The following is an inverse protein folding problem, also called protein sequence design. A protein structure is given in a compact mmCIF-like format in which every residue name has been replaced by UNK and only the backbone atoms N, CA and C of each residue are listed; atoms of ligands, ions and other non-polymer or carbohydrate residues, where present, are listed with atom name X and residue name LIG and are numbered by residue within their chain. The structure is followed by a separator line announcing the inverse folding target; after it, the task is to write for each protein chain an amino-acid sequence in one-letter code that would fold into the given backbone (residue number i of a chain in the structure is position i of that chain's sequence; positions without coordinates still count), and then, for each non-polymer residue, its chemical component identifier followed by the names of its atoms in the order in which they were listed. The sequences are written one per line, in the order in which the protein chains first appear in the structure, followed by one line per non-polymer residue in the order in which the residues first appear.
data_IF_790585957833
#
_entry.id   IF_790585957833
#
_cell.length_a   1.000
_cell.length_b   1.000
_cell.length_c   1.000
_cell.angle_alpha   90.00
_cell.angle_beta   90.00
_cell.angle_gamma   90.00
#
_symmetry.space_group_name_H-M   'P 1'
#
loop_
_entity.id
_entity.type
_entity.pdbx_description
1 polymer ?
#
# COMPACT_ATOMS: atom_id res chain seq x y z
N UNK A 1 35.66 -8.33 16.76
CA UNK A 1 35.09 -8.19 15.38
C UNK A 1 33.41 -7.62 15.48
N UNK A 2 33.75 -6.09 14.80
CA UNK A 2 32.43 -5.13 15.01
C UNK A 2 31.54 -5.75 13.93
N UNK A 3 30.55 -6.35 13.50
CA UNK A 3 29.47 -6.63 12.55
C UNK A 3 28.50 -5.87 12.21
N UNK A 4 28.41 -5.42 11.16
CA UNK A 4 27.82 -3.79 10.83
C UNK A 4 26.38 -4.18 9.64
N UNK A 5 25.42 -4.05 9.46
CA UNK A 5 24.85 -4.08 8.04
C UNK A 5 25.12 -3.82 7.06
N UNK A 6 24.55 -4.76 6.05
CA UNK A 6 24.55 -4.56 4.85
C UNK A 6 24.93 -3.46 4.01
N UNK A 7 25.63 -2.78 3.64
CA UNK A 7 25.69 -1.81 3.09
C UNK A 7 24.33 -1.34 1.89
N UNK A 8 23.70 -2.46 1.15
CA UNK A 8 22.43 -2.34 0.57
C UNK A 8 21.41 -1.81 1.75
N UNK A 9 21.85 -1.56 3.10
CA UNK A 9 20.49 -1.47 3.89
C UNK A 9 20.93 0.02 4.16
N UNK A 10 21.71 0.85 3.69
CA UNK A 10 21.94 2.02 3.96
C UNK A 10 21.08 3.19 3.40
N UNK A 11 20.50 2.59 2.02
CA UNK A 11 20.02 3.89 1.14
C UNK A 11 18.63 2.87 1.38
N UNK A 12 17.93 2.22 2.47
CA UNK A 12 16.72 1.82 2.73
C UNK A 12 15.82 2.48 3.85
N UNK A 13 15.34 3.45 3.54
CA UNK A 13 14.23 4.05 4.28
C UNK A 13 12.86 3.81 4.38
N UNK A 14 12.52 2.53 5.37
CA UNK A 14 11.44 2.26 5.85
C UNK A 14 10.80 2.45 7.63
N UNK A 15 10.59 4.21 7.39
CA UNK A 15 10.63 4.74 8.98
C UNK A 15 9.20 4.63 9.08
N UNK A 16 8.30 4.20 8.83
CA UNK A 16 7.17 3.80 8.97
C UNK A 16 7.11 3.41 10.29
N UNK A 17 8.27 2.66 11.13
CA UNK A 17 8.54 1.73 12.03
C UNK A 17 9.77 2.16 12.88
N UNK A 18 10.24 3.54 12.31
CA UNK A 18 11.98 4.46 12.66
C UNK A 18 12.22 4.34 13.82
N UNK A 19 12.58 5.82 13.94
CA UNK A 19 13.50 6.11 15.28
C UNK A 19 12.16 6.68 16.24
N UNK A 20 10.91 7.09 15.86
CA UNK A 20 9.64 7.75 16.28
C UNK A 20 9.27 6.80 17.15
N UNK A 21 8.84 5.64 16.24
CA UNK A 21 8.07 4.81 17.70
C UNK A 21 8.97 3.90 18.42
N UNK A 22 10.41 4.06 18.42
CA UNK A 22 10.79 3.64 19.89
C UNK A 22 10.44 4.57 20.94
N UNK A 23 10.29 6.12 20.57
CA UNK A 23 10.23 7.08 21.49
C UNK A 23 8.90 6.95 21.93
N UNK A 24 7.83 6.49 21.34
CA UNK A 24 6.37 5.96 21.31
C UNK A 24 6.25 4.61 22.43
N UNK A 25 6.77 3.62 21.79
CA UNK A 25 7.12 2.60 23.13
C UNK A 25 7.72 3.28 24.21
N UNK A 26 8.64 3.67 24.73
CA UNK A 26 9.45 4.31 26.00
C UNK A 26 8.13 4.73 26.94
N UNK A 27 7.55 6.22 26.02
CA UNK A 27 6.40 7.02 26.52
C UNK A 27 5.45 5.81 27.03
N UNK A 28 5.26 4.56 26.62
CA UNK A 28 4.04 3.48 26.72
C UNK A 28 4.71 3.02 28.30
N UNK A 29 5.60 2.35 27.92
CA UNK A 29 6.53 2.14 29.19
C UNK A 29 6.25 2.94 30.47
N UNK A 30 6.37 3.97 30.06
CA UNK A 30 6.53 5.07 31.13
C UNK A 30 5.05 5.30 31.74
N UNK A 31 3.98 4.81 31.12
CA UNK A 31 2.33 5.14 31.57
C UNK A 31 1.62 5.80 30.58
N UNK A 32 2.16 6.31 29.52
CA UNK A 32 1.37 7.43 28.66
C UNK A 32 0.40 6.44 27.86
N UNK A 33 -0.89 6.89 27.42
CA UNK A 33 -1.35 6.23 26.71
C UNK A 33 -1.82 7.12 25.04
N UNK A 34 -0.50 6.33 24.29
CA UNK A 34 -0.03 7.16 22.72
C UNK A 34 -1.64 6.90 21.93
N UNK A 35 -2.02 8.00 21.44
CA UNK A 35 -2.88 7.44 20.53
C UNK A 35 -2.01 7.82 18.95
N UNK A 36 -1.88 6.03 18.25
CA UNK A 36 -1.57 5.60 16.96
C UNK A 36 -2.09 5.67 15.87
N UNK A 37 -1.94 6.68 15.13
CA UNK A 37 -2.46 7.36 13.82
C UNK A 37 -1.68 6.84 12.81
N UNK A 38 -0.37 5.80 12.71
CA UNK A 38 0.67 5.68 11.91
C UNK A 38 -0.05 4.04 10.81
N UNK A 39 -0.41 3.82 11.32
CA UNK A 39 -0.21 2.10 10.77
C UNK A 39 -1.52 2.04 10.39
N UNK A 40 -2.24 2.03 9.15
CA UNK A 40 -3.01 1.30 8.61
C UNK A 40 -3.54 -0.43 8.59
N UNK A 41 -3.84 -0.33 10.31
CA UNK A 41 -4.19 -1.89 10.75
C UNK A 41 -5.33 -1.67 11.17
N UNK A 42 -6.57 -1.69 10.97
CA UNK A 42 -8.28 -1.82 11.25
C UNK A 42 -8.33 -2.50 12.52
N UNK A 43 -7.86 -3.64 12.80
CA UNK A 43 -7.76 -4.43 13.93
C UNK A 43 -7.57 -4.05 15.48
N UNK A 44 -6.89 -3.24 15.69
CA UNK A 44 -6.86 -2.06 17.25
C UNK A 44 -7.76 -1.18 17.49
N UNK A 45 -8.47 -0.39 16.37
CA UNK A 45 -9.81 0.22 15.70
C UNK A 45 -11.05 -0.33 16.15
N UNK A 46 -10.73 -1.34 16.33
CA UNK A 46 -12.33 -2.42 16.48
C UNK A 46 -13.04 -2.96 14.86
N UNK A 47 -11.89 -3.00 14.16
CA UNK A 47 -12.81 -3.15 12.86
C UNK A 47 -12.47 -5.22 12.78
N UNK A 48 -13.41 -5.58 13.07
CA UNK A 48 -13.48 -7.35 13.11
C UNK A 48 -13.30 -7.93 12.01
N UNK A 49 -12.50 -9.01 11.78
CA UNK A 49 -12.35 -9.62 10.98
C UNK A 49 -13.52 -10.67 10.32
N UNK A 50 -14.37 -10.95 9.31
CA UNK A 50 -15.20 -11.70 9.16
C UNK A 50 -15.44 -12.57 9.56
N UNK A 51 -16.62 -12.94 10.16
CA UNK A 51 -17.07 -14.61 10.55
C UNK A 51 -16.71 -15.53 10.16
N UNK A 52 -17.38 -15.82 8.66
CA UNK A 52 -17.12 -16.69 8.11
C UNK A 52 -15.68 -16.72 7.13
N UNK A 53 -14.94 -16.01 7.51
CA UNK A 53 -12.96 -16.22 7.31
C UNK A 53 -12.34 -16.74 8.69
N UNK A 54 -12.60 -16.42 9.63
CA UNK A 54 -12.43 -17.30 10.76
C UNK A 54 -12.24 -18.40 10.93
N UNK A 55 -14.12 -18.91 10.39
CA UNK A 55 -14.46 -19.76 10.67
C UNK A 55 -13.78 -20.99 9.35
N UNK A 56 -13.50 -20.71 8.53
CA UNK A 56 -13.46 -21.18 7.51
C UNK A 56 -12.00 -21.61 7.68
N UNK A 57 -10.86 -20.87 8.54
CA UNK A 57 -9.48 -20.92 8.54
C UNK A 57 -9.67 -22.01 10.36
N UNK A 58 -10.10 -22.11 10.79
CA UNK A 58 -10.70 -22.85 12.18
C UNK A 58 -10.92 -24.21 11.56
N UNK A 59 -11.76 -24.41 10.72
CA UNK A 59 -12.34 -25.67 10.30
C UNK A 59 -11.26 -26.45 9.71
N UNK A 60 -10.28 -25.69 8.58
CA UNK A 60 -9.36 -25.95 7.89
C UNK A 60 -7.98 -26.61 8.64
N UNK A 61 -7.40 -25.53 9.67
CA UNK A 61 -6.35 -26.00 10.55
C UNK A 61 -5.48 -27.42 10.88
N UNK A 62 -6.49 -28.57 11.13
CA UNK A 62 -6.55 -29.24 11.20
C UNK A 62 -5.34 -30.49 9.60
N UNK A 63 -6.00 -30.15 8.71
CA UNK A 63 -5.56 -30.29 7.41
C UNK A 63 -4.35 -29.64 6.02
N UNK A 64 -4.22 -28.40 7.36
CA UNK A 64 -3.10 -27.36 6.97
C UNK A 64 -1.45 -27.36 7.69
N UNK A 65 -1.32 -28.87 7.96
CA UNK A 65 0.03 -28.64 8.76
C UNK A 65 1.20 -29.30 7.67
N UNK A 66 0.70 -29.72 6.38
CA UNK A 66 1.74 -29.97 5.43
C UNK A 66 2.45 -29.05 4.55
N UNK A 67 3.09 -28.49 3.82
CA UNK A 67 3.32 -27.83 2.53
C UNK A 67 2.22 -27.71 1.81
N UNK A 68 2.07 -26.66 0.94
CA UNK A 68 1.19 -26.63 -0.15
C UNK A 68 2.06 -26.50 -1.08
N UNK A 69 1.41 -26.98 -2.66
CA UNK A 69 2.24 -26.10 -3.68
C UNK A 69 2.59 -24.95 -3.57
N UNK A 70 3.73 -24.89 -3.77
CA UNK A 70 4.46 -23.34 -4.27
C UNK A 70 3.63 -21.61 -4.89
N UNK A 71 2.85 -22.20 -5.22
CA UNK A 71 2.10 -20.81 -5.78
C UNK A 71 1.02 -20.86 -5.27
N UNK A 72 0.61 -22.43 -4.02
CA UNK A 72 -0.58 -22.02 -3.53
C UNK A 72 -2.05 -22.92 -3.40
N UNK A 73 -2.49 -23.46 -2.51
CA UNK A 73 -3.50 -24.27 -2.90
C UNK A 73 -4.86 -24.03 -3.88
N UNK A 74 -5.02 -25.32 -4.50
CA UNK A 74 -5.39 -24.98 -5.88
C UNK A 74 -6.99 -23.97 -5.43
N UNK A 75 -8.04 -24.57 -4.71
CA UNK A 75 -8.64 -23.64 -4.74
C UNK A 75 -8.89 -22.11 -4.48
N UNK A 76 -7.73 -21.58 -3.78
CA UNK A 76 -7.75 -20.57 -2.89
C UNK A 76 -6.51 -19.48 -4.48
N UNK A 77 -6.17 -19.96 -5.34
CA UNK A 77 -5.70 -19.91 -6.98
C UNK A 77 -6.58 -19.66 -8.09
N UNK A 78 -7.68 -20.86 -7.70
CA UNK A 78 -9.32 -20.80 -8.53
C UNK A 78 -9.93 -19.57 -8.29
N UNK A 79 -9.92 -19.40 -7.13
CA UNK A 79 -10.82 -18.06 -6.49
C UNK A 79 -10.25 -16.71 -6.80
N UNK A 80 -8.84 -17.14 -6.73
CA UNK A 80 -8.51 -15.20 -7.48
C UNK A 80 -8.55 -15.79 -8.83
N UNK A 81 -7.94 -16.24 -10.15
CA UNK A 81 -8.55 -15.96 -11.02
C UNK A 81 -10.26 -15.97 -11.46
N UNK A 82 -11.05 -16.70 -10.94
CA UNK A 82 -12.09 -15.91 -10.94
C UNK A 82 -12.63 -15.02 -10.53
N UNK A 83 -12.00 -14.63 -9.39
CA UNK A 83 -11.71 -12.51 -9.13
C UNK A 83 -11.37 -11.35 -10.26
N UNK A 84 -10.37 -12.21 -10.42
CA UNK A 84 -9.87 -11.24 -12.85
C UNK A 84 -10.75 -11.29 -13.37
N UNK A 85 -11.45 -12.56 -13.66
CA UNK A 85 -12.12 -12.76 -14.62
C UNK A 85 -13.53 -12.00 -14.15
N UNK A 86 -13.57 -11.50 -13.25
CA UNK A 86 -15.28 -11.10 -12.97
C UNK A 86 -14.78 -9.32 -13.26
N UNK A 87 -13.26 -8.72 -13.00
CA UNK A 87 -13.11 -7.72 -13.47
C UNK A 87 -12.43 -7.62 -14.94
N UNK A 88 -12.60 -8.36 -15.82
CA UNK A 88 -12.52 -8.45 -17.26
C UNK A 88 -11.06 -8.54 -17.70
N UNK A 89 -10.18 -9.27 -16.94
CA UNK A 89 -8.59 -9.44 -17.19
C UNK A 89 -8.54 -10.51 -17.60
N UNK A 90 -8.05 -10.32 -18.96
CA UNK A 90 -8.46 -11.57 -19.70
C UNK A 90 -6.87 -12.44 -19.64
N UNK A 91 -6.55 -13.66 -19.91
CA UNK A 91 -5.67 -14.48 -19.64
C UNK A 91 -5.31 -14.58 -18.90
N UNK A 92 -5.73 -14.55 -17.51
CA UNK A 92 -5.38 -15.13 -16.22
C UNK A 92 -5.79 -16.45 -16.12
N UNK A 93 -4.84 -17.62 -16.17
CA UNK A 93 -5.62 -18.69 -15.32
C UNK A 93 -4.81 -19.27 -14.02
N UNK A 94 -5.00 -20.35 -13.90
CA UNK A 94 -4.59 -20.79 -12.07
C UNK A 94 -3.33 -20.71 -12.07
N UNK A 95 -2.64 -21.30 -13.57
CA UNK A 95 -0.79 -21.12 -13.48
C UNK A 95 -0.07 -19.64 -13.64
N UNK A 96 -1.41 -18.93 -13.05
CA UNK A 96 -1.16 -17.76 -13.43
C UNK A 96 -0.57 -16.69 -11.67
N UNK A 97 -1.34 -17.60 -10.99
CA UNK A 97 -1.05 -16.67 -9.68
C UNK A 97 -0.81 -17.79 -8.69
N UNK A 98 0.47 -16.59 -7.83
CA UNK A 98 0.83 -17.13 -6.79
C UNK A 98 0.57 -16.60 -5.65
N UNK A 99 0.61 -17.42 -4.46
CA UNK A 99 0.17 -16.84 -3.25
C UNK A 99 1.23 -16.78 -2.24
N UNK A 100 1.34 -15.55 -1.44
CA UNK A 100 2.37 -15.46 -0.58
C UNK A 100 2.03 -14.99 0.93
N UNK A 101 2.96 -14.73 1.37
CA UNK A 101 3.09 -14.13 3.26
C UNK A 101 2.25 -12.60 3.26
N UNK A 102 1.03 -12.48 2.32
CA UNK A 102 0.96 -11.08 2.08
C UNK A 102 1.48 -10.40 1.03
N UNK A 103 0.54 -9.29 0.29
CA UNK A 103 1.44 -8.64 -1.14
C UNK A 103 3.21 -8.35 -0.52
N UNK A 104 3.68 -8.24 0.77
CA UNK A 104 5.29 -7.57 1.04
C UNK A 104 6.06 -8.43 0.70
N UNK A 105 5.84 -9.80 0.51
CA UNK A 105 6.80 -11.07 0.25
C UNK A 105 6.86 -10.91 -1.45
N UNK A 106 5.27 -10.43 -1.94
CA UNK A 106 5.19 -10.70 -3.49
C UNK A 106 5.75 -9.59 -3.95
N UNK A 107 5.93 -8.49 -3.74
CA UNK A 107 7.07 -6.99 -3.88
C UNK A 107 8.38 -7.51 -4.20
N UNK A 108 9.05 -8.35 -3.06
CA UNK A 108 9.89 -8.47 -2.86
C UNK A 108 10.61 -9.52 -4.22
N UNK A 109 9.92 -10.52 -4.12
CA UNK A 109 9.77 -11.58 -4.40
C UNK A 109 10.24 -11.32 -6.11
N UNK A 110 9.46 -10.45 -6.84
CA UNK A 110 9.25 -10.11 -8.33
C UNK A 110 10.49 -8.91 -8.32
N UNK A 111 10.24 -8.21 -7.58
CA UNK A 111 11.86 -7.21 -7.91
C UNK A 111 13.16 -8.24 -7.90
N UNK A 112 13.42 -9.28 -6.99
CA UNK A 112 14.17 -10.14 -7.14
C UNK A 112 14.50 -11.21 -8.47
N UNK A 113 13.07 -11.11 -8.88
CA UNK A 113 12.89 -11.61 -10.19
C UNK A 113 13.61 -11.24 -11.53
N UNK A 114 13.00 -9.85 -11.52
CA UNK A 114 13.40 -8.97 -12.85
C UNK A 114 14.60 -8.64 -12.59
N UNK A 115 15.41 -8.08 -11.49
CA UNK A 115 16.53 -6.83 -11.57
C UNK A 115 17.81 -7.45 -11.34
N UNK A 116 18.39 -6.45 -12.56
CA UNK A 116 20.11 -6.61 -12.42
C UNK A 116 20.48 -5.24 -11.53
N UNK A 117 21.56 -5.08 -11.61
CA UNK A 117 22.41 -3.79 -10.78
C UNK A 117 22.70 -2.93 -12.13
N UNK A 118 21.87 -1.62 -11.54
CA UNK A 118 21.20 -0.23 -12.33
C UNK A 118 20.17 -0.63 -13.50
N UNK A 119 19.56 -1.46 -13.03
CA UNK A 119 18.05 -1.43 -13.81
C UNK A 119 17.35 -0.41 -12.73
N UNK A 120 15.86 0.60 -13.59
CA UNK A 120 15.31 1.31 -12.86
C UNK A 120 14.36 0.59 -12.71
N UNK A 121 13.56 1.85 -12.17
CA UNK A 121 11.85 0.97 -12.11
C UNK A 121 11.38 2.32 -11.71
N UNK A 122 10.37 3.11 -12.40
CA UNK A 122 9.27 4.19 -12.16
C UNK A 122 8.16 3.86 -10.63
N UNK A 123 8.40 4.69 -9.71
CA UNK A 123 7.49 4.35 -8.51
C UNK A 123 7.14 5.65 -8.13
N UNK A 124 5.87 5.91 -7.77
CA UNK A 124 5.30 6.69 -7.63
C UNK A 124 6.14 7.98 -6.41
N UNK A 125 5.99 8.89 -5.94
CA UNK A 125 6.36 9.85 -5.13
C UNK A 125 4.50 10.59 -4.67
N UNK A 126 4.43 10.66 -4.06
CA UNK A 126 4.52 9.65 -2.75
C UNK A 126 4.13 7.95 -2.76
N UNK A 127 5.16 7.37 -2.24
CA UNK A 127 4.68 5.81 -2.34
C UNK A 127 4.40 4.95 -1.01
N UNK A 128 4.46 3.37 -1.37
CA UNK A 128 4.33 3.12 -0.34
C UNK A 128 6.07 2.42 -0.39
N UNK A 129 6.79 2.46 1.17
CA UNK A 129 8.43 2.79 0.67
C UNK A 129 8.46 1.15 0.58
N UNK A 130 8.04 0.17 0.62
CA UNK A 130 8.35 -1.72 0.38
C UNK A 130 8.49 -1.39 -1.01
N UNK A 131 8.12 -0.88 -2.17
CA UNK A 131 8.56 -1.23 -3.45
C UNK A 131 9.70 -0.01 -3.65
N UNK A 132 10.02 1.14 -2.98
CA UNK A 132 11.25 1.60 -3.25
C UNK A 132 12.45 0.52 -2.45
N UNK A 133 12.42 0.05 -1.09
CA UNK A 133 12.92 -0.97 -0.61
C UNK A 133 13.26 -1.89 -1.15
N UNK A 134 12.29 -2.70 -1.78
CA UNK A 134 12.55 -3.89 -2.59
C UNK A 134 13.12 -3.75 -3.91
N UNK A 135 12.98 -2.51 -4.34
CA UNK A 135 13.91 -2.14 -5.89
C UNK A 135 15.53 -1.73 -5.54
N UNK A 136 15.37 -1.51 -4.45
CA UNK A 136 17.03 -0.81 -4.31
C UNK A 136 17.43 -2.59 -3.46
N UNK A 137 17.06 -2.84 -2.69
CA UNK A 137 17.37 -4.33 -2.17
C UNK A 137 17.57 -5.66 -3.29
N UNK A 138 16.96 -5.73 -4.75
CA UNK A 138 17.14 -6.11 -5.24
C UNK A 138 18.83 -5.58 -6.83
N UNK A 139 18.75 -4.55 -6.31
CA UNK A 139 20.05 -4.11 -7.11
C UNK A 139 19.67 -2.84 -8.02
N UNK A 140 18.46 -2.89 -8.13
CA UNK A 140 17.79 -1.82 -9.20
C UNK A 140 17.72 -0.38 -8.22
N UNK A 141 17.60 0.29 -8.74
CA UNK A 141 17.36 1.97 -8.95
C UNK A 141 15.90 2.21 -8.98
N UNK A 142 14.97 2.84 -8.05
CA UNK A 142 14.19 3.46 -7.93
C UNK A 142 13.67 5.46 -8.32
N UNK A 143 13.17 4.92 -9.11
CA UNK A 143 13.38 6.61 -9.91
C UNK A 143 11.46 7.16 -9.34
N UNK A 144 11.65 7.81 -8.77
CA UNK A 144 10.22 7.98 -8.07
C UNK A 144 9.66 9.39 -9.35
N UNK A 145 8.34 9.15 -9.96
CA UNK A 145 7.73 10.07 -10.59
C UNK A 145 6.66 10.75 -9.47
N UNK A 146 6.29 12.15 -9.89
CA UNK A 146 5.38 12.95 -9.11
C UNK A 146 3.98 12.82 -9.32
N UNK A 147 3.29 12.89 -7.87
CA UNK A 147 1.75 12.43 -7.96
C UNK A 147 1.76 14.10 -7.80
N UNK A 148 1.10 14.61 -8.41
CA UNK A 148 0.66 16.13 -8.13
C UNK A 148 -0.66 16.30 -7.75
N UNK A 149 -0.25 16.95 -5.97
CA UNK A 149 -1.41 17.76 -5.68
C UNK A 149 -2.45 18.05 -5.96
N UNK A 150 -1.77 19.17 -6.79
CA UNK A 150 -2.49 20.22 -7.01
C UNK A 150 -3.59 19.37 -8.63
N UNK A 151 -3.10 18.13 -8.45
CA UNK A 151 -4.14 17.41 -9.40
C UNK A 151 -4.89 16.21 -9.26
N UNK A 152 -5.28 16.23 -7.94
CA UNK A 152 -5.96 15.01 -6.86
C UNK A 152 -5.21 14.10 -6.53
N UNK A 153 -3.49 14.36 -6.63
CA UNK A 153 -2.41 13.14 -6.24
C UNK A 153 -2.21 12.37 -7.84
N UNK A 154 -2.80 12.73 -8.81
CA UNK A 154 -2.90 12.24 -9.75
C UNK A 154 -1.16 12.13 -10.47
N UNK A 155 -0.54 10.78 -10.48
CA UNK A 155 0.25 10.46 -11.53
C UNK A 155 0.48 11.77 -12.47
N UNK A 156 1.65 12.70 -12.72
CA UNK A 156 2.28 13.48 -13.82
C UNK A 156 2.63 12.20 -15.25
N UNK A 157 2.15 12.97 -16.18
CA UNK A 157 2.44 11.79 -17.33
C UNK A 157 3.64 12.79 -18.13
N UNK A 158 3.32 13.61 -17.89
CA UNK A 158 4.74 14.27 -18.70
C UNK A 158 5.77 13.88 -17.52
N UNK A 159 6.45 14.23 -16.22
CA UNK A 159 7.35 13.61 -15.47
C UNK A 159 7.53 12.02 -15.85
N UNK A 160 6.79 11.50 -15.66
CA UNK A 160 6.81 10.05 -15.70
C UNK A 160 7.85 10.09 -16.97
N UNK A 161 7.09 10.40 -18.28
CA UNK A 161 7.92 10.30 -19.47
C UNK A 161 9.37 10.78 -19.93
N UNK A 162 9.93 11.93 -19.07
CA UNK A 162 10.85 12.54 -18.96
C UNK A 162 11.58 11.51 -17.98
N UNK A 163 11.14 10.49 -16.98
CA UNK A 163 12.40 10.28 -16.01
C UNK A 163 12.23 8.74 -16.65
N UNK A 164 12.00 7.95 -17.81
CA UNK A 164 12.08 6.84 -18.67
C UNK A 164 13.38 6.76 -19.38
N UNK A 165 14.48 6.24 -19.04
CA UNK A 165 15.41 5.96 -19.59
C UNK A 165 15.70 4.36 -20.03
N UNK A 166 17.07 4.23 -21.07
CA UNK A 166 17.28 2.93 -21.67
C UNK A 166 17.36 1.70 -20.58
N UNK A 167 17.28 2.09 -19.43
CA UNK A 167 17.51 1.47 -18.19
C UNK A 167 16.30 1.07 -17.50
N UNK A 168 15.20 1.68 -18.04
CA UNK A 168 14.36 1.23 -17.07
C UNK A 168 13.22 0.31 -17.80
N UNK A 169 12.77 -0.41 -16.85
CA UNK A 169 12.42 -2.08 -16.75
C UNK A 169 11.11 -1.98 -16.03
N UNK A 170 10.35 -1.53 -15.44
CA UNK A 170 9.51 -1.27 -14.78
C UNK A 170 8.96 -0.10 -14.54
N UNK A 171 7.00 -0.12 -14.58
CA UNK A 171 6.43 1.03 -14.16
C UNK A 171 5.35 0.58 -13.04
N UNK A 172 5.58 0.81 -11.45
CA UNK A 172 4.78 0.57 -10.19
C UNK A 172 3.79 1.47 -10.53
N UNK A 173 2.45 1.18 -10.52
CA UNK A 173 1.04 1.74 -9.82
C UNK A 173 0.37 1.27 -8.77
N UNK A 174 0.22 2.58 -8.07
CA UNK A 174 -0.19 1.73 -6.29
C UNK A 174 -2.10 2.95 -6.54
N UNK A 175 -3.04 1.14 -6.85
CA UNK A 175 -4.27 2.50 -6.69
C UNK A 175 -5.28 1.46 -6.11
N UNK A 176 -5.82 1.93 -5.36
CA UNK A 176 -6.18 3.46 -4.49
C UNK A 176 -4.40 3.20 -3.85
N UNK A 177 -3.96 5.44 -4.13
CA UNK A 177 -2.94 5.22 -3.73
C UNK A 177 -2.39 5.02 -1.89
N UNK A 178 -1.55 5.02 -1.55
CA UNK A 178 -0.67 5.49 0.10
C UNK A 178 0.27 5.79 -0.37
N UNK A 179 0.26 7.18 -0.02
CA UNK A 179 -0.41 7.51 1.67
C UNK A 179 -1.48 7.95 1.35
N UNK A 180 -1.99 8.71 0.04
CA UNK A 180 -2.77 10.16 -0.48
C UNK A 180 -4.18 9.82 -0.39
N UNK A 181 -4.67 8.34 -1.07
CA UNK A 181 -6.17 8.14 -0.91
C UNK A 181 -6.46 8.39 -2.30
N UNK A 182 -5.64 8.49 -3.27
CA UNK A 182 -6.35 8.84 -4.90
C UNK A 182 -6.85 7.82 -5.27
N UNK A 183 -7.66 7.67 -6.17
CA UNK A 183 -8.39 6.73 -6.81
C UNK A 183 -7.96 7.30 -8.56
N UNK A 184 -7.23 6.78 -8.99
CA UNK A 184 -6.93 7.36 -10.58
C UNK A 184 -8.36 6.94 -11.58
N UNK A 185 -8.18 7.84 -12.00
CA UNK A 185 -9.18 7.82 -13.28
C UNK A 185 -8.54 6.55 -14.22
N UNK A 186 -9.71 6.47 -15.17
CA UNK A 186 -9.44 5.48 -16.30
C UNK A 186 -8.22 6.05 -17.20
N UNK A 187 -8.37 7.63 -17.49
CA UNK A 187 -8.08 8.23 -18.47
C UNK A 187 -6.40 8.48 -18.11
N UNK A 188 -5.94 8.54 -16.94
CA UNK A 188 -4.90 8.26 -16.20
C UNK A 188 -3.85 6.94 -16.38
N UNK A 189 -4.61 6.27 -16.23
CA UNK A 189 -4.26 4.81 -16.14
C UNK A 189 -3.90 4.23 -17.68
N UNK A 190 -4.82 4.70 -18.64
CA UNK A 190 -4.22 4.35 -20.14
C UNK A 190 -3.19 5.29 -20.51
N UNK A 191 -3.26 6.72 -20.10
CA UNK A 191 -2.19 7.59 -20.25
C UNK A 191 -0.31 6.95 -19.58
N UNK A 192 -0.69 6.39 -18.18
CA UNK A 192 0.75 5.33 -18.03
C UNK A 192 0.76 4.27 -18.87
N UNK A 193 -0.36 3.41 -19.06
CA UNK A 193 -0.18 2.46 -20.07
C UNK A 193 0.41 2.27 -21.17
N UNK A 194 -0.01 3.77 -21.69
CA UNK A 194 0.57 3.99 -23.26
C UNK A 194 2.06 4.17 -23.26
N UNK A 195 2.63 5.00 -22.20
CA UNK A 195 3.88 5.26 -21.57
C UNK A 195 4.66 3.53 -21.67
N UNK A 196 3.93 2.75 -20.64
CA UNK A 196 4.45 1.30 -20.68
C UNK A 196 5.22 0.68 -21.78
N UNK A 197 3.71 0.75 -22.31
CA UNK A 197 3.74 0.46 -24.01
C UNK A 197 4.67 0.74 -24.78
N UNK A 198 4.91 2.31 -25.10
CA UNK A 198 5.69 2.95 -25.80
C UNK A 198 7.11 2.41 -25.59
N UNK A 199 7.70 1.95 -24.01
CA UNK A 199 9.04 1.70 -23.57
C UNK A 199 9.52 0.21 -23.36
N UNK A 200 8.04 -0.35 -23.62
CA UNK A 200 8.31 -1.96 -22.89
C UNK A 200 8.49 -2.36 -21.76
N UNK A 201 7.87 -1.39 -21.04
CA UNK A 201 7.62 -1.59 -19.60
C UNK A 201 7.16 -2.89 -18.75
N UNK A 202 7.66 -3.55 -18.33
CA UNK A 202 6.61 -4.48 -17.20
C UNK A 202 5.73 -3.45 -15.96
N UNK A 203 4.27 -3.86 -16.41
CA UNK A 203 3.64 -2.88 -15.29
C UNK A 203 3.05 -3.42 -13.65
N UNK A 204 3.65 -3.03 -12.94
CA UNK A 204 3.40 -3.30 -11.39
C UNK A 204 1.83 -2.50 -10.70
N UNK A 205 0.89 -3.55 -10.59
CA UNK A 205 -0.24 -2.61 -9.58
C UNK A 205 -0.60 -3.54 -8.39
N UNK A 206 -0.66 -2.63 -7.92
CA UNK A 206 -0.89 -2.80 -5.83
C UNK A 206 -2.40 -2.49 -6.13
N UNK A 207 -2.73 -2.97 -5.69
CA UNK A 207 -4.59 -3.05 -5.88
C UNK A 207 -4.97 -3.50 -4.40
N UNK A 208 -4.11 -3.07 -3.43
CA UNK A 208 -4.70 -3.67 -2.24
C UNK A 208 -6.01 -3.19 -1.64
N UNK A 209 -5.64 -1.94 -2.08
CA UNK A 209 -7.69 -1.24 -1.34
C UNK A 209 -7.90 -1.08 -2.35
N UNK A 210 -8.71 -1.72 -3.42
CA UNK A 210 -9.54 -1.72 -4.33
C UNK A 210 -10.71 -1.45 -4.37
N UNK A 211 -11.49 -2.16 -2.77
CA UNK A 211 -12.40 -2.26 -2.62
C UNK A 211 -12.82 -1.36 -1.42
N UNK A 212 -11.97 -0.23 -0.91
CA UNK A 212 -12.10 0.84 0.11
C UNK A 212 -11.87 1.94 -0.77
N UNK A 213 -12.82 2.34 -1.52
CA UNK A 213 -13.77 3.47 -1.87
C UNK A 213 -14.80 4.26 -1.46
N UNK A 214 -14.78 5.71 -1.54
CA UNK A 214 -15.74 6.71 -1.07
C UNK A 214 -15.98 7.49 -2.00
N UNK A 215 -17.33 7.45 -1.68
CA UNK A 215 -18.39 8.56 -2.54
C UNK A 215 -18.53 7.84 -4.27
N UNK A 216 -18.41 8.73 -4.73
CA UNK A 216 -18.66 7.88 -6.39
C UNK A 216 -17.05 7.12 -6.58
N UNK A 217 -16.28 7.43 -5.91
CA UNK A 217 -15.10 6.40 -7.01
C UNK A 217 -15.12 5.14 -7.38
N UNK A 218 -14.62 5.11 -8.21
CA UNK A 218 -14.70 3.92 -9.12
C UNK A 218 -13.50 3.13 -9.47
N UNK A 219 -12.75 1.92 -9.01
CA UNK A 219 -11.38 1.23 -8.84
C UNK A 219 -11.70 0.54 -10.25
N UNK A 220 -10.76 0.68 -11.35
CA UNK A 220 -10.51 0.03 -12.77
C UNK A 220 -9.28 -0.52 -12.44
N UNK A 221 -9.51 -2.18 -12.59
CA UNK A 221 -7.98 -2.82 -12.56
C UNK A 221 -7.65 -2.51 -13.51
N UNK A 222 -5.92 -2.46 -13.30
CA UNK A 222 -5.09 -1.97 -14.31
C UNK A 222 -5.27 -2.93 -15.48
N UNK A 223 -5.00 -4.03 -14.87
CA UNK A 223 -4.64 -5.73 -16.08
C UNK A 223 -5.81 -5.29 -17.08
N UNK A 224 -7.30 -5.05 -16.96
CA UNK A 224 -8.50 -4.82 -17.72
C UNK A 224 -8.05 -4.13 -18.64
N UNK A 225 -6.64 -3.19 -18.64
CA UNK A 225 -7.14 -2.08 -19.77
C UNK A 225 -5.89 -2.24 -20.50
N UNK A 226 -5.14 -3.32 -20.23
CA UNK A 226 -3.92 -3.77 -21.32
C UNK A 226 -3.52 -4.92 -21.34
N UNK A 227 -4.52 -5.74 -22.00
CA UNK A 227 -3.81 -7.27 -22.58
C UNK A 227 -2.75 -8.00 -23.44
N UNK A 228 -2.56 -6.70 -23.54
CA UNK A 228 -1.09 -6.22 -24.81
C UNK A 228 0.24 -5.99 -23.63
N UNK A 229 0.07 -5.43 -22.64
CA UNK A 229 1.29 -5.25 -21.27
C UNK A 229 1.56 -6.68 -20.61
N UNK A 230 2.66 -6.89 -20.10
CA UNK A 230 3.04 -8.20 -18.76
C UNK A 230 2.52 -7.40 -17.59
N UNK A 231 1.18 -7.53 -17.05
CA UNK A 231 0.91 -6.97 -15.82
C UNK A 231 0.98 -7.74 -14.62
N UNK A 232 1.33 -7.44 -13.76
CA UNK A 232 1.29 -8.16 -12.41
C UNK A 232 0.64 -7.47 -11.52
N UNK A 233 -0.30 -8.03 -11.17
CA UNK A 233 -1.39 -7.37 -10.11
C UNK A 233 -1.40 -8.04 -9.24
N UNK A 234 -1.00 -7.06 -7.35
CA UNK A 234 -0.77 -6.75 -6.46
C UNK A 234 -2.32 -7.15 -5.39
N UNK A 235 -2.83 -7.86 -4.72
CA UNK A 235 -3.81 -8.08 -3.68
C UNK A 235 -3.73 -8.94 -2.49
N UNK A 236 -4.58 -9.08 -1.92
CA UNK A 236 -4.74 -9.42 -0.69
C UNK A 236 -5.47 -9.65 0.11
N UNK A 237 -6.20 -9.88 1.26
CA UNK A 237 -6.71 -10.23 2.56
C UNK A 237 -6.63 -8.86 3.82
N UNK A 238 -5.28 -8.66 3.36
CA UNK A 238 -4.93 -7.52 4.60
C UNK A 238 -6.04 -6.44 5.28
N UNK A 239 -6.32 -5.59 3.94
CA UNK A 239 -7.68 -4.41 4.16
C UNK A 239 -8.67 -4.35 3.88
N UNK A 240 -9.61 -5.21 2.65
CA UNK A 240 -10.23 -5.05 2.56
C UNK A 240 -11.44 -6.47 3.55
N UNK A 241 -10.52 -7.16 3.88
CA UNK A 241 -11.04 -8.20 4.51
C UNK A 241 -10.70 -8.05 6.55
N UNK A 242 -9.84 -7.13 6.43
CA UNK A 242 -9.15 -6.82 7.73
C UNK A 242 -8.59 -7.61 8.75
N UNK A 243 -7.71 -8.68 7.59
CA UNK A 243 -7.18 -9.71 8.43
C UNK A 243 -5.78 -9.70 7.98
N UNK A 244 -5.25 -8.67 8.64
CA UNK A 244 -3.24 -8.16 7.97
C UNK A 244 -2.70 -8.82 8.24
N UNK A 245 -3.13 -9.46 9.89
CA UNK A 245 -2.35 -10.71 10.39
C UNK A 245 -2.63 -11.61 10.12
N UNK A 246 -3.23 -12.18 9.13
CA UNK A 246 -3.43 -13.69 8.65
C UNK A 246 -2.01 -14.09 7.22
N UNK A 247 -1.72 -12.78 7.05
CA UNK A 247 -0.43 -12.90 6.01
C UNK A 247 -1.14 -13.10 4.32
N UNK A 248 -2.06 -12.87 3.67
CA UNK A 248 -2.53 -13.39 3.00
C UNK A 248 -2.65 -12.73 1.59
N UNK A 249 -1.74 -13.02 0.29
CA UNK A 249 -1.88 -12.27 -0.66
C UNK A 249 -1.86 -13.01 -1.60
N UNK A 250 -1.81 -11.85 -3.08
CA UNK A 250 -1.09 -13.05 -3.90
C UNK A 250 -0.96 -11.84 -5.46
N UNK A 251 -0.25 -12.51 -6.26
CA UNK A 251 0.00 -11.59 -7.61
C UNK A 251 -0.81 -12.67 -8.36
N UNK A 252 -1.55 -11.90 -9.44
CA UNK A 252 -2.30 -12.14 -10.60
C UNK A 252 -1.07 -11.66 -11.90
N UNK A 253 -0.96 -12.70 -12.96
CA UNK A 253 -0.05 -12.43 -14.11
C UNK A 253 -0.60 -12.64 -15.16
N UNK A 254 -0.39 -11.40 -15.80
CA UNK A 254 -1.69 -11.42 -17.49
C UNK A 254 -0.65 -10.68 -18.64
N UNK A 255 -1.37 -10.80 -19.60
CA UNK A 255 -0.66 -10.34 -20.77
C UNK A 255 0.35 -11.14 -21.32
N UNK A 256 0.90 -10.57 -22.15
CA UNK A 256 2.10 -11.81 -23.40
C UNK A 256 2.66 -12.15 -22.71
N UNK A 257 2.63 -13.37 -21.66
CA UNK A 257 3.41 -13.85 -20.57
C UNK A 257 4.70 -15.28 -21.90
N UNK A 258 4.64 -15.17 -22.71
CA UNK A 258 5.34 -15.93 -24.03
C UNK A 258 6.47 -14.76 -23.75
N UNK A 259 6.21 -13.65 -23.92
CA UNK A 259 7.40 -13.32 -23.66
C UNK A 259 8.34 -12.84 -22.53
N UNK A 260 7.78 -13.64 -21.56
CA UNK A 260 8.38 -13.34 -20.25
C UNK A 260 8.85 -14.58 -19.27
N UNK A 261 8.79 -15.58 -19.76
CA UNK A 261 8.89 -17.15 -19.82
C UNK A 261 10.18 -17.33 -18.39
N UNK A 262 11.35 -16.36 -19.21
CA UNK A 262 12.17 -16.18 -18.19
C UNK A 262 12.08 -15.63 -16.34
N UNK A 263 11.83 -14.18 -16.76
CA UNK A 263 10.92 -14.06 -15.30
C UNK A 263 10.00 -14.78 -14.89
N UNK A 264 8.96 -15.37 -15.15
CA UNK A 264 8.29 -15.97 -14.66
C UNK A 264 8.51 -17.39 -13.82
N UNK A 265 9.78 -18.05 -14.63
CA UNK A 265 10.60 -19.20 -14.31
C UNK A 265 11.19 -18.58 -13.06
N UNK A 266 12.25 -17.45 -13.10
CA UNK A 266 12.71 -16.37 -11.99
C UNK A 266 11.58 -16.23 -10.76
N UNK A 267 10.67 -16.56 -10.81
CA UNK A 267 9.30 -15.94 -9.94
C UNK A 267 9.28 -17.36 -9.40
N UNK A 268 8.69 -18.67 -10.54
CA UNK A 268 8.74 -19.64 -9.49
C UNK A 268 9.75 -20.52 -9.36
N UNK A 269 10.92 -20.35 -9.59
CA UNK A 269 12.47 -20.27 -8.89
C UNK A 269 12.20 -19.69 -7.14
N UNK A 270 11.58 -19.19 -6.87
CA UNK A 270 11.55 -18.35 -5.71
C UNK A 270 10.45 -18.44 -4.86
N UNK A 271 9.51 -18.82 -5.60
CA UNK A 271 8.48 -19.35 -4.65
C UNK A 271 8.78 -21.22 -4.28
N UNK A 272 9.37 -21.74 -5.01
CA UNK A 272 9.95 -23.00 -5.03
C UNK A 272 10.70 -22.92 -3.53
N UNK A 273 11.76 -21.80 -3.44
CA UNK A 273 12.77 -21.65 -2.45
C UNK A 273 11.97 -21.72 -1.03
N UNK A 274 11.52 -20.54 -1.21
CA UNK A 274 10.68 -20.73 0.12
C UNK A 274 9.58 -21.51 0.77
N UNK A 275 9.74 -22.92 -0.37
CA UNK A 275 8.47 -23.89 0.15
C UNK A 275 6.84 -23.00 -0.28
N UNK A 276 6.14 -22.68 0.36
CA UNK A 276 4.83 -21.82 0.20
C UNK A 276 4.21 -21.05 0.98
N UNK A 277 3.98 -20.26 0.96
CA UNK A 277 2.97 -19.18 1.51
C UNK A 277 2.22 -20.40 2.96
N UNK A 278 2.21 -19.65 4.07
CA UNK A 278 1.33 -20.25 5.50
C UNK A 278 0.12 -20.71 4.55
N UNK A 279 -0.21 -22.17 5.37
CA UNK A 279 -1.16 -22.61 4.70
C UNK A 279 -2.65 -22.33 5.39
N UNK A 280 -2.57 -22.28 6.54
CA UNK A 280 -3.79 -22.30 7.08
C UNK A 280 -4.72 -20.55 6.81
N UNK A 281 -3.99 -19.61 6.60
CA UNK A 281 -4.30 -18.43 5.72
C UNK A 281 -4.66 -18.32 4.34
N UNK A 282 -4.20 -19.35 3.49
CA UNK A 282 -4.61 -19.69 2.32
C UNK A 282 -5.83 -19.96 1.71
N UNK A 283 -6.64 -21.13 2.86
CA UNK A 283 -7.93 -21.50 3.25
C UNK A 283 -9.27 -20.08 3.67
N UNK A 284 -8.35 -19.05 4.10
CA UNK A 284 -9.70 -18.00 3.84
C UNK A 284 -10.05 -17.04 2.40
N UNK A 285 -8.90 -17.51 1.73
CA UNK A 285 -9.30 -16.98 0.45
C UNK A 285 -10.71 -16.86 -0.58
N UNK A 286 -10.56 -18.23 -0.70
CA UNK A 286 -11.99 -18.81 -1.16
C UNK A 286 -13.30 -18.44 -0.46
N UNK A 287 -13.04 -18.10 0.44
CA UNK A 287 -14.53 -17.08 1.53
C UNK A 287 -14.24 -15.68 1.46
N UNK A 288 -12.92 -15.71 1.25
CA UNK A 288 -13.46 -14.07 1.05
C UNK A 288 -13.69 -13.41 -0.06
N UNK A 289 -13.24 -14.25 -1.37
CA UNK A 289 -13.55 -13.66 -2.57
C UNK A 289 -15.10 -14.00 -2.87
N UNK A 290 -15.63 -15.52 -2.54
CA UNK A 290 -16.99 -15.56 -3.13
C UNK A 290 -17.76 -15.44 -2.07
N UNK A 291 -17.87 -14.95 -0.80
CA UNK A 291 -18.53 -14.83 0.35
C UNK A 291 -19.32 -13.08 0.39
N UNK A 292 -19.83 -13.27 1.53
CA UNK A 292 -20.25 -11.83 1.67
C UNK A 292 -19.24 -10.26 1.66
N UNK A 293 -19.38 -9.47 0.96
CA UNK A 293 -18.63 -8.30 1.06
C UNK A 293 -18.61 -7.27 1.94
N UNK A 294 -18.35 -7.61 3.02
CA UNK A 294 -18.87 -6.79 4.21
C UNK A 294 -18.14 -5.52 4.17
N UNK A 295 -17.11 -5.32 3.71
CA UNK A 295 -16.28 -3.83 3.51
C UNK A 295 -17.01 -2.72 3.20
N UNK A 296 -18.29 -3.46 2.16
CA UNK A 296 -19.20 -2.19 1.60
C UNK A 296 -19.99 -2.04 2.69
N UNK A 297 -20.32 -2.39 3.67
CA UNK A 297 -21.15 -1.49 5.05
C UNK A 297 -20.69 -1.16 5.58
N UNK A 298 -18.97 -0.96 5.23
CA UNK A 298 -18.06 0.26 6.31
C UNK A 298 -17.84 1.14 5.00
N UNK A 299 -17.84 1.32 4.30
CA UNK A 299 -17.30 2.51 2.77
C UNK A 299 -18.86 3.20 2.35
N UNK A 300 -20.02 2.61 2.54
CA UNK A 300 -21.38 2.90 2.11
C UNK A 300 -22.17 3.72 2.74
N UNK A 301 -22.53 5.11 2.54
CA UNK A 301 -23.56 6.20 3.20
C UNK A 301 -24.15 5.17 4.89
N UNK A 302 -23.45 5.52 6.09
CA UNK A 302 -23.71 5.54 7.29
C UNK A 302 -22.96 4.07 7.74
N UNK A 303 -21.59 3.61 6.93
CA UNK A 303 -20.27 3.27 6.85
C UNK A 303 -19.61 3.53 7.76
N UNK A 304 -19.21 3.22 8.87
CA UNK A 304 -18.02 3.81 9.80
C UNK A 304 -16.86 3.90 9.02
N UNK A 305 -16.07 3.90 8.03
CA UNK A 305 -14.63 4.24 7.38
C UNK A 305 -15.37 5.52 6.52
N UNK A 306 -16.30 5.17 6.00
CA UNK A 306 -17.11 6.62 5.39
C UNK A 306 -17.46 8.32 6.43
N UNK A 307 -17.74 7.64 7.41
CA UNK A 307 -17.81 8.88 8.28
C UNK A 307 -16.32 9.27 8.96
N UNK A 308 -15.56 8.30 9.28
CA UNK A 308 -14.54 8.49 9.70
C UNK A 308 -13.47 9.58 9.07
N UNK A 309 -13.44 8.77 7.34
CA UNK A 309 -12.98 9.71 5.88
C UNK A 309 -13.49 10.78 6.16
N UNK A 310 -14.46 11.16 6.19
CA UNK A 310 -15.10 12.49 5.91
C UNK A 310 -14.92 13.50 6.97
N UNK A 311 -14.69 12.60 8.53
CA UNK A 311 -14.60 13.60 9.92
C UNK A 311 -12.99 14.24 9.70
N UNK A 312 -12.43 13.08 9.33
CA UNK A 312 -10.57 13.75 9.18
C UNK A 312 -10.20 14.37 8.18
N UNK A 313 -11.25 14.67 7.37
CA UNK A 313 -10.82 15.32 5.98
C UNK A 313 -11.45 16.72 6.34
N UNK A 314 -12.50 16.94 6.68
CA UNK A 314 -13.17 18.27 7.48
C UNK A 314 -12.28 18.92 8.63
N UNK A 315 -11.86 18.00 9.73
CA UNK A 315 -11.07 18.37 10.88
C UNK A 315 -9.61 19.04 10.43
N UNK A 316 -8.67 18.19 9.49
CA UNK A 316 -7.58 18.96 8.70
C UNK A 316 -7.79 19.61 8.53
N UNK A 317 -8.90 20.21 7.64
CA UNK A 317 -8.94 20.99 6.43
C UNK A 317 -9.34 22.74 7.45
N UNK A 318 -9.93 22.50 8.53
CA UNK A 318 -10.43 23.56 9.15
C UNK A 318 -8.90 23.77 10.41
N UNK A 319 -7.95 23.13 10.57
CA UNK A 319 -6.70 23.59 10.65
C UNK A 319 -6.17 25.22 10.36
N UNK A 320 -6.03 25.76 10.27
CA UNK A 320 -5.24 27.37 9.62
C UNK A 320 -3.97 26.62 9.63
N UNK A 321 -3.51 26.91 8.27
CA UNK A 321 -2.46 26.64 7.51
C UNK A 321 -2.09 25.31 7.29
N UNK A 322 -3.14 24.12 7.33
CA UNK A 322 -3.35 22.80 6.75
C UNK A 322 -4.30 22.72 5.31
N UNK A 323 -3.90 21.70 5.05
CA UNK A 323 -4.83 21.29 3.65
C UNK A 323 -5.09 20.22 3.26
N UNK A 324 -5.47 19.62 3.09
CA UNK A 324 -5.87 17.80 2.53
C UNK A 324 -6.95 17.89 1.57
N UNK A 325 -6.21 17.05 0.75
CA UNK A 325 -7.32 16.54 -0.63
C UNK A 325 -7.35 15.40 -0.17
N UNK A 326 -9.23 15.55 -0.60
CA UNK A 326 -9.75 14.54 -0.16
C UNK A 326 -9.64 13.10 -0.59
N UNK A 327 -9.41 12.04 0.51
CA UNK A 327 -9.13 10.48 0.57
C UNK A 327 -10.36 9.96 -0.67
N UNK A 328 -10.15 9.87 -1.30
CA UNK A 328 -11.16 9.08 -2.55
C UNK A 328 -11.18 7.55 -2.19
N UNK A 329 -9.97 6.92 -1.63
CA UNK A 329 -10.18 5.18 -1.41
C UNK A 329 -9.19 5.09 -0.20
N UNK A 330 -8.91 3.84 0.08
CA UNK A 330 -7.84 3.53 1.28
C UNK A 330 -8.32 3.94 3.02
N UNK A 331 -7.10 4.12 3.53
CA UNK A 331 -7.40 4.43 4.80
C UNK A 331 -6.77 5.56 5.35
N UNK A 332 -6.41 6.78 4.76
CA UNK A 332 -5.59 7.30 5.11
C UNK A 332 -5.85 8.93 4.49
N UNK A 333 -5.27 10.44 5.02
CA UNK A 333 -5.50 11.61 4.71
C UNK A 333 -3.89 11.82 4.90
N UNK A 334 -3.26 12.75 3.92
CA UNK A 334 -2.07 12.63 3.86
C UNK A 334 -2.40 14.17 3.95
N UNK A 335 -2.47 15.43 5.15
CA UNK A 335 -2.18 16.81 4.74
C UNK A 335 -0.80 17.57 4.70
N UNK A 336 -0.95 18.35 3.87
CA UNK A 336 0.13 19.49 4.08
C UNK A 336 0.33 20.95 4.80
N UNK A 337 1.19 20.78 5.35
CA UNK A 337 1.52 22.02 6.29
C UNK A 337 1.80 23.42 5.13
N UNK A 338 1.18 24.60 5.38
CA UNK A 338 1.58 25.74 4.15
C UNK A 338 2.71 26.18 5.11
N UNK A 339 3.86 26.09 4.78
CA UNK A 339 5.35 26.50 5.00
C UNK A 339 5.34 28.02 5.26
N UNK A 340 4.51 29.12 4.73
CA UNK A 340 3.87 30.39 4.88
C UNK A 340 3.43 30.61 6.39
N UNK A 341 2.56 29.63 7.37
CA UNK A 341 1.88 29.93 8.29
C UNK A 341 2.92 28.99 9.33
N UNK A 342 3.21 27.49 9.00
CA UNK A 342 4.21 26.81 9.97
C UNK A 342 5.66 26.17 8.64
N UNK A 343 6.56 27.16 9.22
CA UNK A 343 7.74 26.35 8.09
C UNK A 343 8.33 25.36 8.88
N UNK A 344 8.31 24.20 8.09
CA UNK A 344 8.60 22.25 8.41
C UNK A 344 9.94 22.40 7.80
N UNK A 345 11.31 22.36 8.20
CA UNK A 345 12.53 22.31 7.63
C UNK A 345 12.40 20.63 7.61
N UNK A 346 12.14 19.55 8.53
CA UNK A 346 12.55 18.68 9.26
C UNK A 346 11.43 17.71 9.46
N UNK A 347 10.53 17.21 8.97
CA UNK A 347 8.82 16.63 9.61
C UNK A 347 9.31 14.98 9.91
N UNK A 348 10.20 14.24 10.45
CA UNK A 348 10.55 13.92 11.40
C UNK A 348 10.59 14.37 12.43
N UNK A 349 11.49 15.35 12.62
CA UNK A 349 11.41 16.47 13.77
C UNK A 349 10.25 16.76 14.33
N UNK A 350 9.68 16.92 13.61
CA UNK A 350 7.79 17.72 13.54
C UNK A 350 7.11 16.70 14.61
N UNK A 351 7.53 15.19 13.74
CA UNK A 351 6.42 14.14 14.06
C UNK A 351 6.69 13.48 15.48
N UNK A 352 8.45 13.69 15.78
CA UNK A 352 8.63 13.48 17.07
C UNK A 352 8.80 14.34 18.17
N UNK A 353 8.62 15.68 17.63
CA UNK A 353 8.08 16.80 18.30
C UNK A 353 6.24 16.85 18.93
N UNK A 354 5.56 16.77 18.10
CA UNK A 354 3.92 16.09 18.13
C UNK A 354 3.86 15.04 19.15
N UNK A 355 4.48 14.06 19.07
CA UNK A 355 4.61 12.74 19.75
C UNK A 355 4.75 12.95 21.26
N UNK A 356 5.93 13.74 21.37
CA UNK A 356 6.44 14.11 22.87
C UNK A 356 5.87 15.37 23.43
N UNK A 357 5.12 16.02 22.65
CA UNK A 357 4.48 16.83 23.23
C UNK A 357 2.46 16.76 23.59
N UNK A 358 1.88 16.21 22.34
CA UNK A 358 0.62 15.19 22.51
C UNK A 358 0.30 14.16 22.63
N UNK A 359 1.15 13.26 22.68
CA UNK A 359 0.95 11.87 22.63
C UNK A 359 0.47 11.38 21.55
N UNK A 360 0.67 11.90 20.02
CA UNK A 360 -0.09 11.41 19.07
C UNK A 360 1.24 10.92 18.13
N UNK A 361 1.01 9.79 17.19
CA UNK A 361 1.72 8.61 16.32
C UNK A 361 1.50 9.21 15.06
N UNK A 362 1.85 9.73 14.29
CA UNK A 362 1.48 10.43 13.04
C UNK A 362 2.94 9.85 11.84
N UNK A 363 3.18 9.67 10.62
CA UNK A 363 4.27 9.37 10.11
C UNK A 363 4.24 10.76 9.14
N UNK A 364 5.61 11.17 9.06
CA UNK A 364 6.12 12.00 8.35
C UNK A 364 5.64 11.80 6.99
N UNK A 365 6.07 12.83 6.11
CA UNK A 365 5.51 12.67 4.80
C UNK A 365 6.88 12.10 4.08
N UNK A 366 8.29 12.62 4.11
CA UNK A 366 9.34 11.85 3.52
C UNK A 366 9.40 10.45 3.86
N UNK A 367 8.98 9.86 5.00
CA UNK A 367 8.67 8.44 4.90
C UNK A 367 8.44 7.86 3.81
N UNK A 368 7.72 8.34 3.04
CA UNK A 368 7.23 7.92 2.12
C UNK A 368 7.59 8.58 0.43
N UNK A 369 8.73 8.64 0.10
CA UNK A 369 9.49 9.45 -0.79
C UNK A 369 8.92 10.74 -1.30
N UNK A 370 8.10 10.81 -0.62
CA UNK A 370 7.69 12.66 -0.43
C UNK A 370 8.88 13.36 -0.18
N UNK A 371 9.45 14.51 -1.23
CA UNK A 371 10.79 15.23 -1.56
C UNK A 371 10.62 15.90 -0.50
N UNK A 372 9.85 16.76 -0.14
CA UNK A 372 9.36 17.76 0.77
C UNK A 372 8.76 17.87 2.42
N UNK A 373 9.31 18.26 3.16
CA UNK A 373 8.77 18.16 4.78
C UNK A 373 8.32 19.03 5.04
N UNK A 374 6.95 18.44 3.91
CA UNK A 374 5.55 19.70 4.45
C UNK A 374 4.06 19.19 4.47
N UNK A 375 4.45 18.11 4.30
CA UNK A 375 3.13 16.99 4.64
C UNK A 375 3.67 15.60 5.86
N UNK A 376 2.41 15.28 6.51
CA UNK A 376 2.56 13.84 7.23
C UNK A 376 0.87 13.04 7.31
N UNK A 377 1.11 11.78 7.28
CA UNK A 377 -0.04 11.07 7.08
C UNK A 377 -0.65 10.48 8.48
N UNK A 378 -1.87 10.43 8.40
CA UNK A 378 -3.07 9.92 9.41
C UNK A 378 -3.45 8.85 8.76
N UNK A 379 -3.99 7.99 9.87
CA UNK A 379 -5.02 7.31 9.53
C UNK A 379 -6.47 7.64 9.99
N UNK A 380 -7.75 7.06 8.80
CA UNK A 380 -8.53 7.55 9.20
C UNK A 380 -9.46 6.63 10.32
N UNK A 381 -9.09 5.65 10.72
CA UNK A 381 -9.56 4.22 11.60
C UNK A 381 -10.00 4.40 12.73
N UNK A 382 -9.38 5.39 13.70
CA UNK A 382 -10.27 5.59 15.02
C UNK A 382 -11.70 6.00 14.76
N UNK A 383 -12.42 6.16 15.84
CA UNK A 383 -13.71 6.75 15.71
C UNK A 383 -13.63 8.38 16.00
N UNK A 384 -15.03 8.86 15.73
CA UNK A 384 -15.00 9.97 14.96
C UNK A 384 -14.60 10.83 16.96
N UNK A 385 -15.03 10.35 17.54
CA UNK A 385 -14.70 10.89 19.06
C UNK A 385 -12.93 11.26 19.28
N UNK A 386 -12.55 10.30 19.13
CA UNK A 386 -10.47 10.09 19.16
C UNK A 386 -9.98 11.22 17.65
N UNK A 387 -10.66 10.81 16.64
CA UNK A 387 -10.33 11.77 15.42
C UNK A 387 -10.28 13.18 16.19
N UNK A 388 -11.50 13.53 16.35
CA UNK A 388 -12.24 15.06 17.06
C UNK A 388 -10.69 15.24 17.95
N UNK A 389 -10.91 14.68 19.04
CA UNK A 389 -9.56 15.15 20.21
C UNK A 389 -8.13 15.32 19.37
N UNK A 390 -7.60 14.10 18.40
CA UNK A 390 -6.63 13.60 18.23
C UNK A 390 -6.17 15.03 17.05
N UNK A 391 -6.84 15.10 16.11
CA UNK A 391 -6.94 15.97 14.79
C UNK A 391 -6.74 17.60 15.83
N UNK A 392 -7.89 17.81 17.12
CA UNK A 392 -7.68 19.15 17.73
C UNK A 392 -6.73 19.66 18.08
N UNK A 393 -5.72 18.08 19.31
CA UNK A 393 -4.43 18.45 19.62
C UNK A 393 -3.29 18.82 18.50
N UNK A 394 -3.82 17.87 17.26
CA UNK A 394 -2.56 18.56 15.79
C UNK A 394 -2.80 20.16 15.52
N UNK A 395 -3.85 20.66 15.46
CA UNK A 395 -4.23 22.11 15.58
C UNK A 395 -3.50 22.81 16.67
N UNK A 396 -3.64 22.29 17.42
CA UNK A 396 -3.40 23.32 18.88
C UNK A 396 -1.80 23.04 18.88
N UNK A 397 -1.42 22.35 18.85
CA UNK A 397 0.08 22.19 18.90
C UNK A 397 0.86 22.93 17.44
N UNK A 398 0.23 23.26 15.81
CA UNK A 398 0.34 24.16 15.09
C UNK A 398 0.76 25.41 15.71
N UNK A 399 -0.59 25.79 16.59
CA UNK A 399 -0.12 27.61 16.55
C UNK A 399 0.62 28.00 17.35
N UNK A 400 1.83 26.88 17.84
CA UNK A 400 2.83 27.39 18.26
C UNK A 400 4.03 27.05 18.02
N UNK A 401 3.64 25.97 17.29
CA UNK A 401 5.09 25.32 16.90
C UNK A 401 5.80 25.99 15.94
N UNK A 402 7.41 25.70 16.18
CA UNK A 402 8.13 26.51 15.39
C UNK A 402 9.31 25.72 15.13
N UNK A 403 9.85 25.09 14.19
CA UNK A 403 11.02 24.63 14.07
C UNK A 403 12.20 25.83 13.67
#
# INVERSE_FOLDING_TARGET
MQVSKSNKLANVCYDIRGPVLKHAKRLEEEGHRILKLNIGNPAPFGFEAPDEILQDVIRNLPTAQGYSDSKGLFSARKAVMQYYQQKQVEGVGIEDIYLGNGVSELIVMSMQALLNNGDEVLVPAPDYPLWTAAVTLAGGHPVHYLCDEGADWFPDLADIKAKITPNTKALVIINPNTPTGAVYSKEVLLGMLELARQHNLVVFSDEIYDKILYDDAVHVCTASLAPDLLCLTFNGLSKSYRVAGFRSGWIAISGPKHNAQSYIEGIDMLANMRLCANVPSQHAIQTALGGYQSINDLVLPQGRLLEQRNRTWELLNAIPGVSCVKPMGALYAFPRIDPKVCPIFNDEKFVLDLLLSEKLLVVQGTAFNWPWPDHFRVVTLPRVDDLDMAIGRIGNFLKSYRQ
#
